data_IF_796823796214
#
_entry.id   IF_796823796214
#
_cell.length_a   1.000
_cell.length_b   1.000
_cell.length_c   1.000
_cell.angle_alpha   90.00
_cell.angle_beta   90.00
_cell.angle_gamma   90.00
#
_symmetry.space_group_name_H-M   'P 1'
#
loop_
_entity.id
_entity.type
_entity.pdbx_description
1 polymer ?
#
# COMPACT_ATOMS: atom_id res chain seq x y z
N UNK A 1 -21.96 6.70 -5.45
CA UNK A 1 -22.08 6.68 -4.06
C UNK A 1 -21.14 7.56 -3.25
N UNK A 2 -21.77 8.52 -2.77
CA UNK A 2 -20.98 9.92 -1.88
C UNK A 2 -20.98 9.92 -0.46
N UNK A 3 -19.78 9.60 -0.20
CA UNK A 3 -19.31 9.05 1.41
C UNK A 3 -19.37 10.46 1.84
N UNK A 4 -20.47 10.63 2.84
CA UNK A 4 -19.95 11.93 4.17
C UNK A 4 -18.70 12.11 4.69
N UNK A 5 -18.01 13.15 4.55
CA UNK A 5 -16.97 13.66 5.47
C UNK A 5 -17.10 13.55 6.76
N UNK A 6 -16.16 12.76 7.00
CA UNK A 6 -16.18 12.71 8.80
C UNK A 6 -15.92 13.98 9.27
N UNK A 7 -16.83 14.21 10.49
CA UNK A 7 -16.72 15.89 10.89
C UNK A 7 -16.49 15.46 12.59
N UNK A 8 -15.91 16.32 13.56
CA UNK A 8 -15.52 15.73 14.62
C UNK A 8 -16.34 16.63 15.51
N UNK A 9 -16.75 15.47 16.76
CA UNK A 9 -17.98 15.89 17.93
C UNK A 9 -17.49 17.21 18.35
N UNK A 10 -15.79 16.69 19.19
CA UNK A 10 -15.59 17.82 19.90
C UNK A 10 -14.23 18.46 19.53
N UNK A 11 -13.63 19.58 20.34
CA UNK A 11 -12.05 19.67 20.21
C UNK A 11 -10.72 19.27 20.02
N UNK A 12 -11.18 17.54 21.26
CA UNK A 12 -10.35 16.74 20.97
C UNK A 12 -10.05 16.01 20.05
N UNK A 13 -11.75 15.65 19.66
CA UNK A 13 -11.75 14.37 18.85
C UNK A 13 -11.38 15.44 16.68
N UNK A 14 -11.26 16.45 17.10
CA UNK A 14 -10.73 17.37 16.02
C UNK A 14 -9.22 17.21 16.02
N UNK A 15 -8.65 17.13 17.07
CA UNK A 15 -7.14 17.21 17.14
C UNK A 15 -6.65 15.70 16.73
N UNK A 16 -7.60 14.73 17.14
CA UNK A 16 -7.63 13.46 16.72
C UNK A 16 -7.92 13.01 15.28
N UNK A 17 -8.91 13.33 14.51
CA UNK A 17 -9.28 13.25 13.68
C UNK A 17 -8.06 13.91 13.01
N UNK A 18 -7.29 14.94 12.90
CA UNK A 18 -6.02 15.23 12.23
C UNK A 18 -4.96 14.99 12.20
N UNK A 19 -4.80 13.85 13.29
CA UNK A 19 -3.84 12.64 13.10
C UNK A 19 -4.24 11.70 12.33
N UNK A 20 -5.23 11.20 11.49
CA UNK A 20 -5.45 10.24 10.71
C UNK A 20 -5.77 10.19 9.21
N UNK A 21 -4.30 11.02 9.24
CA UNK A 21 -4.03 10.97 7.36
C UNK A 21 -3.46 9.59 7.58
N UNK A 22 -3.23 9.72 6.19
CA UNK A 22 -2.43 8.20 5.16
C UNK A 22 -0.98 7.77 5.30
N UNK A 23 -0.33 9.35 5.44
CA UNK A 23 0.76 9.83 6.12
C UNK A 23 1.07 9.45 7.50
N UNK A 24 0.15 9.33 8.30
CA UNK A 24 0.60 9.52 9.80
C UNK A 24 0.44 7.56 9.65
N UNK A 25 -0.50 7.00 9.27
CA UNK A 25 -1.10 5.84 9.25
C UNK A 25 0.35 5.32 8.63
N UNK A 26 0.58 5.35 7.54
CA UNK A 26 1.94 4.33 6.84
C UNK A 26 3.12 4.82 7.40
N UNK A 27 3.36 5.83 7.87
CA UNK A 27 4.43 6.57 8.73
C UNK A 27 4.33 4.90 10.07
N UNK A 28 3.36 5.62 10.93
CA UNK A 28 3.18 3.88 12.25
C UNK A 28 3.65 2.62 11.52
N UNK A 29 2.86 2.48 10.20
CA UNK A 29 3.05 1.05 9.85
C UNK A 29 2.31 -0.13 10.76
N UNK A 30 1.27 -0.16 11.52
CA UNK A 30 0.62 -1.27 12.68
C UNK A 30 0.96 -2.74 11.69
N UNK A 31 0.49 -3.54 12.50
CA UNK A 31 0.96 -4.87 12.07
C UNK A 31 -0.28 -5.80 11.08
N UNK A 32 -1.26 -4.91 11.19
CA UNK A 32 -2.63 -4.72 10.47
C UNK A 32 -2.23 -4.48 8.75
N UNK A 33 -1.67 -4.29 8.89
CA UNK A 33 -1.47 -3.03 7.66
C UNK A 33 -0.15 -4.00 6.76
N UNK A 34 0.65 -3.81 7.66
CA UNK A 34 1.96 -4.63 7.18
C UNK A 34 0.90 -6.45 7.05
N UNK A 35 0.63 -7.02 7.70
CA UNK A 35 0.07 -8.16 6.95
C UNK A 35 -1.13 -8.04 5.74
N UNK A 36 -1.23 -6.89 5.86
CA UNK A 36 -2.62 -6.61 4.51
C UNK A 36 -1.92 -6.15 3.41
N UNK A 37 -0.22 -6.07 3.53
CA UNK A 37 0.29 -5.29 2.23
C UNK A 37 1.00 -6.55 1.76
N UNK A 38 1.82 -7.42 2.99
CA UNK A 38 1.84 -9.01 2.37
C UNK A 38 0.96 -9.92 1.53
N UNK A 39 -0.16 -9.95 2.15
CA UNK A 39 -1.03 -10.93 1.20
C UNK A 39 -1.24 -9.75 0.04
N UNK A 40 -1.27 -8.70 -0.24
CA UNK A 40 -1.41 -8.07 -1.72
C UNK A 40 -0.23 -8.40 -2.11
N UNK A 41 1.21 -8.24 -1.78
CA UNK A 41 2.53 -8.48 -2.29
C UNK A 41 2.73 -9.95 -3.00
N UNK A 42 1.97 -11.03 -2.54
CA UNK A 42 1.68 -12.23 -2.44
C UNK A 42 0.76 -12.82 -3.44
N UNK A 43 -0.30 -12.23 -3.64
CA UNK A 43 -1.32 -12.01 -4.87
C UNK A 43 -1.11 -11.41 -6.11
N UNK A 44 -0.19 -10.38 -5.77
CA UNK A 44 0.00 -9.34 -7.36
C UNK A 44 1.48 -10.50 -7.53
N UNK A 45 2.35 -11.14 -7.07
CA UNK A 45 3.61 -11.75 -7.60
C UNK A 45 3.34 -13.13 -8.16
N UNK A 46 2.15 -13.68 -7.03
CA UNK A 46 1.28 -15.10 -8.25
C UNK A 46 0.65 -14.51 -9.70
N UNK A 47 -0.12 -13.40 -9.45
CA UNK A 47 -0.55 -12.83 -11.14
C UNK A 47 0.52 -12.59 -12.18
N UNK A 48 1.89 -12.02 -11.74
CA UNK A 48 2.66 -11.86 -12.47
C UNK A 48 3.86 -13.53 -12.80
N UNK A 49 3.25 -14.47 -12.10
CA UNK A 49 4.05 -15.62 -11.90
C UNK A 49 5.26 -15.91 -11.19
N UNK A 50 5.63 -14.94 -10.72
CA UNK A 50 6.41 -14.34 -9.89
C UNK A 50 6.98 -14.95 -8.52
N UNK A 51 8.20 -15.23 -8.29
CA UNK A 51 8.08 -15.56 -7.06
C UNK A 51 8.18 -14.43 -5.50
N UNK A 52 7.20 -15.09 -4.99
CA UNK A 52 6.94 -13.84 -3.60
C UNK A 52 7.69 -13.50 -2.15
N UNK A 53 8.82 -13.61 -2.79
CA UNK A 53 9.93 -13.71 -1.79
C UNK A 53 11.22 -12.88 -2.51
N UNK A 54 11.25 -12.64 -3.67
CA UNK A 54 11.77 -11.38 -4.04
C UNK A 54 12.18 -10.12 -3.72
N UNK A 55 13.47 -9.53 -3.76
CA UNK A 55 14.29 -8.39 -3.60
C UNK A 55 13.52 -7.47 -4.23
N UNK A 56 13.37 -6.18 -3.86
CA UNK A 56 13.17 -4.71 -4.42
C UNK A 56 13.82 -4.69 -5.99
N UNK A 57 15.28 -5.17 -5.83
CA UNK A 57 16.11 -5.10 -7.11
C UNK A 57 15.53 -5.96 -8.06
N UNK A 58 15.35 -7.25 -7.44
CA UNK A 58 15.20 -8.20 -8.42
C UNK A 58 13.43 -7.73 -8.87
N UNK A 59 12.80 -7.43 -8.37
CA UNK A 59 11.43 -6.84 -9.19
C UNK A 59 11.40 -5.87 -9.95
N UNK A 60 12.03 -4.52 -9.38
CA UNK A 60 12.69 -3.61 -10.54
C UNK A 60 13.51 -4.38 -11.98
N UNK A 61 13.96 -4.98 -11.69
CA UNK A 61 14.87 -5.65 -12.74
C UNK A 61 14.02 -6.21 -13.80
N UNK A 62 12.69 -7.33 -13.51
CA UNK A 62 11.64 -8.19 -14.10
C UNK A 62 10.74 -6.77 -14.61
N UNK A 63 10.33 -5.68 -13.85
CA UNK A 63 9.71 -4.90 -14.48
C UNK A 63 9.98 -4.09 -15.66
N UNK A 64 11.38 -3.72 -15.40
CA UNK A 64 11.77 -3.22 -16.36
C UNK A 64 12.31 -4.16 -17.72
N UNK A 65 12.46 -5.66 -17.43
CA UNK A 65 12.25 -6.11 -18.84
C UNK A 65 10.94 -6.13 -19.38
N UNK A 66 9.95 -6.85 -18.89
CA UNK A 66 8.87 -6.78 -19.12
C UNK A 66 8.26 -5.71 -19.74
N UNK A 67 8.65 -3.93 -19.63
CA UNK A 67 8.26 -2.71 -20.34
C UNK A 67 9.26 -3.11 -21.07
N UNK A 68 9.92 -3.38 -21.42
CA UNK A 68 11.24 -3.20 -22.45
C UNK A 68 10.58 -4.05 -23.80
N UNK A 69 9.95 -5.23 -23.48
CA UNK A 69 9.46 -6.28 -24.44
C UNK A 69 8.32 -5.69 -24.56
N UNK A 70 6.87 -4.98 -23.66
CA UNK A 70 5.90 -4.58 -24.75
C UNK A 70 5.94 -2.86 -25.09
N UNK A 71 7.68 -2.49 -25.00
CA UNK A 71 7.56 -1.38 -25.71
C UNK A 71 8.14 -0.82 -26.98
N UNK A 72 8.58 -2.30 -27.25
CA UNK A 72 9.33 -2.66 -28.46
C UNK A 72 8.09 -3.41 -29.39
#
# INVERSE_FOLDING_TARGET
MRYPRLVARDEECAGQLAKRTLTNLYNQRPTWLALAHEKLDAAVAEAYGWPADLNEEEILARLLALNLERAG
#
